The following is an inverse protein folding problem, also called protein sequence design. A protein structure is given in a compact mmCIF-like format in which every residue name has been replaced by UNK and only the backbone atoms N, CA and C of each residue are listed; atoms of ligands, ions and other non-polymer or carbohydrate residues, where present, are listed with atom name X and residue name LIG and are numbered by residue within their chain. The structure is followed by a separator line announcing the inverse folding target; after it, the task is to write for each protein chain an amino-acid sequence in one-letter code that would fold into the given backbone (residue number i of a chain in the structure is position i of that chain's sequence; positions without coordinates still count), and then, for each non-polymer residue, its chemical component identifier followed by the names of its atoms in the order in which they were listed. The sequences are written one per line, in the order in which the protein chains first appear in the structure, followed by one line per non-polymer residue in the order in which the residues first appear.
data_IF_902718744865
#
_entry.id   IF_902718744865
#
_cell.length_a   1.000
_cell.length_b   1.000
_cell.length_c   1.000
_cell.angle_alpha   90.00
_cell.angle_beta   90.00
_cell.angle_gamma   90.00
#
_symmetry.space_group_name_H-M   'P 1'
#
loop_
_entity.id
_entity.type
_entity.pdbx_description
1 polymer ?
#
# COMPACT_ATOMS: atom_id res chain seq x y z
N UNK A 1 7.30 -21.43 0.10
CA UNK A 1 7.10 -19.96 -0.54
C UNK A 1 5.57 -19.76 -0.50
N UNK A 2 5.16 -18.39 0.55
CA UNK A 2 3.89 -18.07 0.55
C UNK A 2 3.88 -17.39 -0.57
N UNK A 3 2.81 -18.12 -2.13
CA UNK A 3 2.75 -17.13 -2.94
C UNK A 3 1.78 -15.54 -2.25
N UNK A 4 2.61 -14.61 -3.15
CA UNK A 4 1.85 -13.39 -2.75
C UNK A 4 0.37 -13.39 -3.18
N UNK A 5 -0.33 -13.27 -2.25
CA UNK A 5 -2.40 -13.04 -1.85
C UNK A 5 -2.46 -11.69 -2.43
N UNK A 6 -2.83 -11.41 -3.78
CA UNK A 6 -3.49 -10.23 -4.42
C UNK A 6 -4.68 -9.72 -3.80
N UNK A 7 -5.30 -11.27 -2.85
CA UNK A 7 -6.48 -10.61 -2.45
C UNK A 7 -6.12 -10.46 -0.60
N UNK A 8 -5.20 -10.80 -0.48
CA UNK A 8 -4.88 -10.30 1.13
C UNK A 8 -4.42 -9.39 1.28
N UNK A 9 -3.48 -8.82 0.11
CA UNK A 9 -3.13 -7.68 0.03
C UNK A 9 -3.76 -6.61 0.06
N UNK A 10 -4.78 -6.77 -1.18
CA UNK A 10 -5.59 -5.67 -1.65
C UNK A 10 -6.78 -5.34 -0.25
N UNK A 11 -7.17 -6.62 0.45
CA UNK A 11 -8.20 -6.30 1.63
C UNK A 11 -7.26 -5.48 3.41
N UNK A 12 -5.64 -5.52 2.76
CA UNK A 12 -5.02 -4.73 3.95
C UNK A 12 -5.14 -3.18 3.92
N UNK A 13 -5.13 -2.90 2.57
CA UNK A 13 -5.22 -1.21 2.23
C UNK A 13 -6.05 -0.71 2.30
N UNK A 14 -6.31 0.31 2.79
CA UNK A 14 -7.74 1.40 3.10
C UNK A 14 -7.71 2.09 2.20
N UNK A 15 -6.53 3.22 1.97
CA UNK A 15 -6.44 3.95 0.86
C UNK A 15 -4.95 4.62 0.11
N UNK A 16 -5.07 4.89 -0.90
CA UNK A 16 -3.47 4.81 -1.60
C UNK A 16 -3.19 6.31 -1.79
N UNK A 17 -1.72 7.31 -1.92
CA UNK A 17 -2.25 8.52 -1.95
C UNK A 17 -0.72 8.64 -2.77
N UNK A 18 -1.23 8.89 -4.27
CA UNK A 18 -0.08 8.91 -5.34
C UNK A 18 -0.11 11.01 -5.51
N UNK A 19 1.55 11.01 -5.23
CA UNK A 19 2.08 12.60 -5.18
C UNK A 19 2.59 12.33 -6.38
N UNK A 20 2.08 13.92 -6.98
CA UNK A 20 2.68 14.57 -8.45
C UNK A 20 4.19 14.32 -8.26
N UNK A 21 5.22 14.00 -7.73
CA UNK A 21 6.92 13.79 -7.19
C UNK A 21 6.54 12.30 -8.26
N UNK A 22 5.48 10.98 -8.13
CA UNK A 22 6.06 9.99 -8.17
C UNK A 22 5.94 9.35 -6.97
N UNK A 23 5.84 9.78 -5.43
CA UNK A 23 5.71 9.48 -4.10
C UNK A 23 4.31 8.30 -4.35
N UNK A 24 4.41 7.26 -3.66
CA UNK A 24 3.31 6.45 -3.43
C UNK A 24 2.96 6.23 -1.64
N UNK A 25 1.92 6.91 -1.24
CA UNK A 25 1.61 6.03 0.08
C UNK A 25 0.75 5.38 -0.17
N UNK A 26 1.10 4.54 0.64
CA UNK A 26 0.17 2.88 1.49
C UNK A 26 -0.64 3.19 2.65
N UNK A 27 -2.05 3.39 2.68
CA UNK A 27 -2.47 3.68 4.04
C UNK A 27 -3.21 2.29 4.59
N UNK A 28 -2.80 1.71 5.31
CA UNK A 28 -3.06 0.51 5.90
C UNK A 28 -4.52 0.43 6.64
N UNK A 29 -5.71 -0.84 6.76
CA UNK A 29 -6.58 -0.20 7.73
C UNK A 29 -6.20 -0.26 8.94
N UNK A 30 -4.80 -0.88 9.39
CA UNK A 30 -4.57 -0.61 10.56
C UNK A 30 -3.88 0.87 11.17
N UNK A 31 -3.89 1.36 10.39
CA UNK A 31 -3.25 2.90 10.34
C UNK A 31 -2.06 2.77 10.31
N UNK A 32 -0.91 1.92 9.53
CA UNK A 32 0.11 1.89 9.21
C UNK A 32 0.35 2.40 8.15
N UNK A 33 1.50 3.08 7.51
CA UNK A 33 1.74 3.34 6.71
C UNK A 33 3.24 3.24 5.94
N UNK A 34 3.38 2.92 4.49
CA UNK A 34 4.14 2.51 3.91
C UNK A 34 4.42 3.74 2.64
N UNK A 35 5.72 3.72 2.48
CA UNK A 35 6.01 5.02 1.41
C UNK A 35 6.79 4.08 0.64
N UNK A 36 6.37 4.38 -1.03
CA UNK A 36 7.43 3.72 -1.82
C UNK A 36 7.58 4.82 -2.70
N UNK A 37 8.93 5.41 -2.48
CA UNK A 37 9.80 6.27 -3.35
C UNK A 37 10.57 5.39 -4.34
N UNK A 38 10.41 6.21 -5.90
CA UNK A 38 10.53 5.54 -6.87
C UNK A 38 12.65 5.34 -6.74
#
# INVERSE_FOLDING_TARGET
MTEFDKNIWLSMVDYLTVHHDGKVEFTFLDGSQIELNR
#
